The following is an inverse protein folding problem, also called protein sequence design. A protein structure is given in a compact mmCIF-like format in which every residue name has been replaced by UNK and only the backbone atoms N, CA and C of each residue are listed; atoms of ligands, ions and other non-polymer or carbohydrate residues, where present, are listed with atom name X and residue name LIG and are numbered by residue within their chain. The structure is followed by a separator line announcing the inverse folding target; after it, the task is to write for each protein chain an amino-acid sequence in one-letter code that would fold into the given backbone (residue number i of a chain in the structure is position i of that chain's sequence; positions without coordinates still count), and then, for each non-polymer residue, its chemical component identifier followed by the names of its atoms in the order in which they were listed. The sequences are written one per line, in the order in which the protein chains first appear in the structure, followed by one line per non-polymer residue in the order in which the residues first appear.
data_IF_417438392684
#
_entry.id   IF_417438392684
#
_cell.length_a   1.000
_cell.length_b   1.000
_cell.length_c   1.000
_cell.angle_alpha   90.00
_cell.angle_beta   90.00
_cell.angle_gamma   90.00
#
_symmetry.space_group_name_H-M   'P 1'
#
loop_
_entity.id
_entity.type
_entity.pdbx_description
1 polymer ?
#
# COMPACT_ATOMS: atom_id res chain seq x y z
N UNK A 1 -23.17 1.44 -0.49
CA UNK A 1 -24.15 2.79 -0.97
C UNK A 1 -24.62 3.32 -0.20
N UNK A 2 -25.53 3.15 1.02
CA UNK A 2 -26.04 3.60 1.87
C UNK A 2 -25.28 4.30 3.21
N UNK A 3 -24.02 4.85 2.72
CA UNK A 3 -23.29 5.43 3.24
C UNK A 3 -22.07 4.65 4.84
N UNK A 4 -21.44 5.24 5.09
CA UNK A 4 -19.96 4.48 6.20
C UNK A 4 -21.17 3.61 7.19
N UNK A 5 -22.78 4.04 8.03
CA UNK A 5 -22.91 3.31 8.81
C UNK A 5 -24.27 2.26 8.22
N UNK A 6 -24.42 2.40 6.95
CA UNK A 6 -24.95 0.96 5.54
C UNK A 6 -24.59 -0.10 5.51
N UNK A 7 -24.73 -1.18 4.84
CA UNK A 7 -24.49 -2.11 4.70
C UNK A 7 -22.91 -1.98 3.52
N UNK A 8 -21.87 -2.43 3.94
CA UNK A 8 -20.72 -2.35 3.13
C UNK A 8 -20.60 -3.71 1.48
N UNK A 9 -19.87 -3.70 0.93
CA UNK A 9 -19.52 -4.53 -0.11
C UNK A 9 -18.54 -4.58 -0.45
N UNK A 10 -17.93 -6.06 -0.94
CA UNK A 10 -16.53 -5.64 -2.12
C UNK A 10 -16.71 -6.20 -3.08
N UNK A 11 -16.43 -5.19 -3.92
CA UNK A 11 -16.97 -5.33 -5.50
C UNK A 11 -15.34 -6.04 -6.54
N UNK A 12 -15.18 -6.98 -7.00
CA UNK A 12 -14.09 -7.32 -7.75
C UNK A 12 -14.77 -7.59 -9.13
N UNK A 13 -15.74 -8.38 -9.41
CA UNK A 13 -16.46 -8.69 -10.61
C UNK A 13 -17.61 -7.40 -10.60
N UNK A 14 -17.21 -7.37 -12.11
CA UNK A 14 -18.15 -5.83 -12.50
C UNK A 14 -18.97 -6.55 -13.23
N UNK A 15 -20.78 -5.73 -12.57
CA UNK A 15 -21.77 -6.52 -12.34
C UNK A 15 -21.92 -6.15 -14.41
N UNK A 16 -22.72 -7.02 -14.88
CA UNK A 16 -23.58 -7.27 -16.18
C UNK A 16 -24.46 -5.96 -16.48
N UNK A 17 -24.86 -4.83 -15.77
CA UNK A 17 -25.05 -3.80 -16.20
C UNK A 17 -24.02 -2.32 -16.50
N UNK A 18 -23.00 -2.81 -16.54
CA UNK A 18 -21.11 -2.08 -16.85
C UNK A 18 -21.74 -1.06 -18.06
N UNK A 19 -21.67 -0.64 -18.88
CA UNK A 19 -21.42 0.61 -20.19
C UNK A 19 -20.46 -0.18 -20.88
N UNK A 20 -20.65 -0.17 -21.40
CA UNK A 20 -19.49 -0.96 -22.91
C UNK A 20 -18.46 0.00 -22.96
N UNK A 21 -18.55 1.64 -22.36
CA UNK A 21 -17.29 2.45 -22.56
C UNK A 21 -16.41 2.16 -21.40
N UNK A 22 -16.95 1.65 -20.20
CA UNK A 22 -16.27 1.41 -19.11
C UNK A 22 -15.14 0.10 -19.59
N UNK A 23 -13.92 0.26 -19.41
CA UNK A 23 -13.35 -1.01 -19.82
C UNK A 23 -12.97 -2.06 -18.64
N UNK A 24 -13.11 -3.19 -18.91
CA UNK A 24 -12.98 -4.29 -18.03
C UNK A 24 -11.86 -5.50 -18.51
N UNK A 25 -11.39 -6.23 -17.72
CA UNK A 25 -10.68 -7.07 -18.30
C UNK A 25 -10.98 -8.27 -17.49
N UNK A 26 -11.07 -9.63 -17.59
CA UNK A 26 -11.34 -11.16 -17.37
C UNK A 26 -9.84 -11.51 -16.55
N UNK A 27 -9.99 -11.73 -15.09
CA UNK A 27 -9.15 -12.94 -14.67
C UNK A 27 -10.10 -13.69 -13.51
N UNK A 28 -9.10 -14.90 -14.12
CA UNK A 28 -9.47 -16.44 -13.22
C UNK A 28 -9.54 -16.01 -11.76
N UNK A 29 -10.29 -16.49 -10.79
CA UNK A 29 -10.68 -16.18 -9.50
C UNK A 29 -11.18 -17.07 -8.72
N UNK A 30 -9.75 -17.83 -8.14
CA UNK A 30 -10.20 -18.76 -6.89
C UNK A 30 -11.43 -18.95 -6.27
N UNK A 31 -11.76 -17.39 -6.01
CA UNK A 31 -12.89 -17.97 -4.94
C UNK A 31 -14.23 -18.41 -5.80
N UNK A 32 -14.17 -17.95 -6.93
CA UNK A 32 -15.40 -17.95 -7.77
C UNK A 32 -15.46 -18.91 -9.18
N UNK A 33 -14.16 -19.91 -8.58
CA UNK A 33 -13.80 -20.92 -10.09
C UNK A 33 -14.24 -20.23 -11.33
N UNK A 34 -13.91 -19.05 -11.73
CA UNK A 34 -14.48 -18.99 -13.26
C UNK A 34 -13.36 -17.29 -13.41
N UNK A 35 -13.67 -17.15 -14.50
CA UNK A 35 -13.06 -15.68 -14.87
C UNK A 35 -14.03 -14.65 -13.93
N UNK A 36 -13.56 -13.69 -13.71
CA UNK A 36 -14.43 -12.21 -13.25
C UNK A 36 -13.96 -10.71 -13.88
N UNK A 37 -14.17 -9.84 -14.39
CA UNK A 37 -14.42 -9.01 -15.02
C UNK A 37 -13.54 -7.76 -13.99
N UNK A 38 -12.93 -7.52 -14.31
CA UNK A 38 -12.47 -6.77 -13.19
C UNK A 38 -12.54 -5.01 -14.31
N UNK A 39 -12.71 -4.40 -13.07
CA UNK A 39 -12.60 -2.47 -13.99
C UNK A 39 -11.00 -2.34 -14.43
N UNK A 40 -10.41 -1.54 -15.31
CA UNK A 40 -9.93 -0.86 -15.45
C UNK A 40 -9.95 0.55 -15.83
N UNK A 41 -9.80 1.36 -14.98
CA UNK A 41 -9.88 2.76 -14.32
C UNK A 41 -8.59 3.44 -14.90
N UNK A 42 -8.67 4.63 -16.53
CA UNK A 42 -7.68 5.27 -17.28
C UNK A 42 -8.04 6.60 -17.38
N UNK A 43 -9.10 6.84 -16.91
CA UNK A 43 -9.71 8.23 -17.38
C UNK A 43 -10.87 8.73 -16.02
N UNK A 44 -10.95 9.51 -15.99
CA UNK A 44 -11.78 10.61 -14.93
C UNK A 44 -13.23 9.93 -15.28
N UNK A 45 -13.77 9.78 -16.25
CA UNK A 45 -14.98 9.32 -16.73
C UNK A 45 -14.87 7.92 -15.93
N UNK A 46 -14.40 6.90 -15.99
CA UNK A 46 -14.65 5.78 -15.32
C UNK A 46 -14.66 6.53 -13.78
N UNK A 47 -13.45 6.83 -13.89
CA UNK A 47 -13.50 7.11 -11.62
C UNK A 47 -14.57 7.52 -11.10
N UNK A 48 -15.15 8.36 -12.03
CA UNK A 48 -16.70 9.09 -11.36
C UNK A 48 -17.35 8.13 -11.29
N UNK A 49 -17.53 7.18 -12.35
CA UNK A 49 -18.85 6.11 -12.72
C UNK A 49 -18.46 5.07 -11.21
N UNK A 50 -17.54 5.05 -11.31
CA UNK A 50 -16.90 3.86 -9.71
C UNK A 50 -17.25 4.39 -8.49
N UNK A 51 -17.11 5.88 -8.37
CA UNK A 51 -17.72 6.65 -7.45
C UNK A 51 -19.14 6.88 -7.18
N UNK A 52 -19.77 6.37 -8.49
CA UNK A 52 -21.42 6.43 -8.50
C UNK A 52 -21.84 5.20 -8.14
N UNK A 53 -20.86 4.45 -8.41
CA UNK A 53 -21.75 2.78 -7.83
C UNK A 53 -21.76 3.22 -6.39
N UNK A 54 -21.06 3.82 -5.56
CA UNK A 54 -21.29 3.85 -3.95
C UNK A 54 -19.43 3.57 -3.91
N UNK A 55 -18.78 3.48 -4.55
CA UNK A 55 -17.32 2.88 -4.43
C UNK A 55 -16.72 3.88 -3.24
N UNK A 56 -16.41 3.18 -2.33
CA UNK A 56 -15.47 3.97 -0.98
C UNK A 56 -14.56 2.62 0.11
N UNK A 57 -13.32 2.42 -0.11
CA UNK A 57 -12.39 2.69 -0.92
C UNK A 57 -11.97 2.34 -2.06
N UNK A 58 -11.41 2.77 -3.10
CA UNK A 58 -10.73 2.08 -4.24
C UNK A 58 -9.29 1.24 -3.68
N UNK A 59 -9.77 0.01 -4.54
CA UNK A 59 -8.45 -1.27 -3.89
C UNK A 59 -7.91 -1.22 -5.34
N UNK A 60 -6.12 -1.48 -5.45
CA UNK A 60 -5.88 -1.23 -6.71
C UNK A 60 -5.13 -2.89 -6.72
N UNK A 61 -4.36 -3.04 -8.23
CA UNK A 61 -3.43 -4.28 -8.22
C UNK A 61 -1.84 -3.37 -7.82
N UNK A 62 -0.99 -3.88 -7.56
CA UNK A 62 0.21 -3.38 -7.79
C UNK A 62 1.37 -3.53 -8.94
N UNK A 63 0.18 -4.18 -9.90
CA UNK A 63 0.82 -4.31 -11.06
C UNK A 63 0.05 -4.00 -12.52
N UNK A 64 -0.16 -3.91 -13.78
CA UNK A 64 -0.59 -3.20 -14.61
C UNK A 64 -1.50 -4.07 -15.96
N UNK A 65 -2.30 -4.29 -16.22
CA UNK A 65 -2.94 -4.92 -17.31
C UNK A 65 -2.14 -5.48 -18.46
N UNK A 66 -0.81 -4.88 -18.65
CA UNK A 66 0.29 -5.58 -19.72
C UNK A 66 0.57 -6.27 -19.31
N UNK A 67 1.01 -6.74 -17.47
CA UNK A 67 1.55 -7.52 -17.28
C UNK A 67 1.01 -7.48 -15.75
N UNK A 68 0.25 -8.83 -15.42
CA UNK A 68 -0.45 -9.12 -14.06
C UNK A 68 0.16 -9.45 -13.00
N UNK A 69 1.55 -10.36 -13.63
CA UNK A 69 2.30 -10.85 -12.66
C UNK A 69 3.51 -10.45 -12.00
N UNK A 70 3.77 -8.88 -12.76
CA UNK A 70 4.98 -8.33 -12.32
C UNK A 70 4.49 -6.75 -11.43
N UNK A 71 4.66 -7.04 -10.72
CA UNK A 71 4.16 -5.74 -10.06
C UNK A 71 5.55 -4.53 -10.20
N UNK A 72 4.73 -3.05 -10.30
CA UNK A 72 5.52 -2.24 -10.19
C UNK A 72 6.12 -1.19 -8.57
N UNK A 73 5.31 -1.78 -8.15
CA UNK A 73 5.84 -1.86 -6.48
C UNK A 73 6.02 -2.87 -5.65
N UNK A 74 6.95 -3.31 -4.59
CA UNK A 74 6.76 -3.97 -3.48
C UNK A 74 6.23 -3.03 -2.43
N UNK A 75 5.24 -3.68 -1.22
CA UNK A 75 4.95 -2.99 -0.13
C UNK A 75 5.05 -3.72 1.37
N UNK A 76 5.30 -2.52 2.10
CA UNK A 76 5.32 -2.70 3.58
C UNK A 76 3.83 -2.00 4.06
N UNK A 77 3.48 -2.86 4.83
CA UNK A 77 1.74 -2.70 5.78
C UNK A 77 2.78 -2.36 7.15
N UNK A 78 2.82 -0.97 7.73
CA UNK A 78 3.19 -0.93 9.38
C UNK A 78 1.25 -0.72 9.94
N UNK A 79 1.03 -1.89 10.48
CA UNK A 79 -0.24 -1.92 11.20
C UNK A 79 -0.22 -2.26 12.52
N UNK A 80 -0.69 -1.20 13.46
CA UNK A 80 -0.33 -1.11 14.85
C UNK A 80 -1.32 -2.05 15.26
N UNK A 81 -2.49 -2.32 15.05
CA UNK A 81 -3.60 -2.48 15.74
C UNK A 81 -3.90 -1.94 17.03
N UNK A 82 -3.27 -2.41 18.20
CA UNK A 82 -3.37 -2.12 19.57
C UNK A 82 -2.36 -1.65 19.96
N UNK A 83 -1.25 -1.21 19.35
CA UNK A 83 0.28 -0.94 19.52
C UNK A 83 0.12 1.10 19.44
N UNK A 84 0.81 1.54 20.10
CA UNK A 84 0.32 2.93 20.12
C UNK A 84 1.24 3.40 18.35
N UNK A 85 0.91 4.54 18.06
CA UNK A 85 1.07 5.05 17.10
C UNK A 85 2.38 5.56 16.65
N UNK A 86 3.00 5.97 17.50
CA UNK A 86 4.27 6.35 18.06
C UNK A 86 5.52 5.43 17.50
N UNK A 87 4.89 4.10 17.57
CA UNK A 87 5.84 2.76 17.05
C UNK A 87 5.88 2.36 15.96
N UNK A 88 4.69 2.87 14.99
CA UNK A 88 4.24 3.08 13.38
C UNK A 88 5.36 4.23 12.89
N UNK A 89 5.71 5.42 13.50
CA UNK A 89 6.99 6.45 12.93
C UNK A 89 8.09 5.70 13.66
N UNK A 90 8.50 5.42 14.18
CA UNK A 90 9.45 4.70 14.78
C UNK A 90 10.14 3.76 13.41
N UNK A 91 9.03 2.58 13.57
CA UNK A 91 9.36 1.80 12.72
C UNK A 91 9.54 1.53 11.20
N UNK A 92 9.02 3.33 10.34
CA UNK A 92 8.39 3.75 9.38
C UNK A 92 9.97 4.28 9.61
N UNK A 93 10.81 4.92 10.16
CA UNK A 93 11.82 5.70 9.92
C UNK A 93 12.79 4.83 10.36
N UNK A 94 13.03 3.54 10.87
CA UNK A 94 13.94 2.52 10.38
C UNK A 94 13.81 1.60 9.55
N UNK A 95 12.42 1.66 8.80
CA UNK A 95 12.34 1.63 7.51
C UNK A 95 13.10 2.06 6.40
N UNK A 96 13.17 3.35 6.77
CA UNK A 96 13.76 4.67 5.70
C UNK A 96 14.90 4.34 5.70
N UNK A 97 15.79 4.46 6.64
CA UNK A 97 17.23 4.64 7.22
C UNK A 97 17.80 2.94 5.97
N UNK A 98 17.25 1.68 6.41
CA UNK A 98 17.26 0.60 6.06
C UNK A 98 17.40 0.79 4.52
N UNK A 99 16.49 1.34 3.99
CA UNK A 99 16.57 1.58 3.03
C UNK A 99 17.51 2.27 1.89
N UNK A 100 17.75 3.67 2.62
CA UNK A 100 18.63 4.41 2.43
C UNK A 100 19.87 3.96 2.51
N UNK A 101 20.56 3.12 3.26
CA UNK A 101 21.39 2.50 3.32
C UNK A 101 21.71 1.16 2.56
N UNK A 102 20.77 0.56 1.91
CA UNK A 102 21.74 -0.19 0.68
C UNK A 102 20.43 0.31 -0.61
N UNK A 103 20.25 1.70 -0.82
CA UNK A 103 20.45 2.55 -1.90
C UNK A 103 19.22 2.25 -2.49
N UNK A 104 18.26 1.59 -1.73
CA UNK A 104 16.45 1.39 -2.10
C UNK A 104 15.52 2.69 -1.92
N UNK A 105 15.23 3.34 -3.09
CA UNK A 105 14.26 4.25 -3.05
C UNK A 105 12.62 3.22 -2.32
N UNK A 106 12.52 4.78 -1.73
CA UNK A 106 11.33 4.14 -0.97
C UNK A 106 10.30 5.14 -0.62
N UNK A 107 9.15 5.45 -0.86
CA UNK A 107 8.26 6.25 -0.83
C UNK A 107 6.96 5.77 0.57
N UNK A 108 6.35 6.14 0.86
CA UNK A 108 5.72 6.85 2.03
C UNK A 108 4.39 7.06 1.96
N UNK A 109 2.96 6.40 2.29
CA UNK A 109 1.96 7.07 2.36
C UNK A 109 1.19 6.78 3.56
N UNK A 110 -0.13 7.59 4.26
CA UNK A 110 -0.61 7.10 5.48
C UNK A 110 -2.07 6.08 4.51
N UNK A 111 -2.11 4.87 5.73
CA UNK A 111 -3.42 4.35 5.20
C UNK A 111 -4.72 4.74 4.98
N UNK A 112 -4.61 6.13 6.08
CA UNK A 112 -6.18 6.31 6.09
C UNK A 112 -6.70 5.61 7.45
N UNK A 113 -6.05 5.02 7.88
CA UNK A 113 -6.52 4.60 9.13
C UNK A 113 -5.99 4.14 10.16
N UNK A 114 -4.63 3.46 10.61
CA UNK A 114 -4.57 3.43 12.00
C UNK A 114 -2.73 3.45 11.67
N UNK A 115 -2.07 2.90 10.33
CA UNK A 115 -1.26 2.90 9.95
C UNK A 115 -0.53 3.35 8.91
N UNK A 116 0.97 2.90 8.02
CA UNK A 116 1.27 3.73 7.33
C UNK A 116 1.62 2.54 6.13
N UNK A 117 1.77 2.81 5.05
CA UNK A 117 2.47 2.25 3.74
C UNK A 117 3.62 2.47 3.16
N UNK A 118 4.60 2.18 3.22
CA UNK A 118 6.08 1.96 2.82
C UNK A 118 5.95 1.45 1.27
N UNK A 119 5.96 2.02 0.00
CA UNK A 119 6.10 1.73 -0.91
C UNK A 119 7.66 1.26 -1.58
N UNK A 120 7.90 0.59 -2.14
CA UNK A 120 9.22 0.12 -2.62
C UNK A 120 8.87 0.02 -4.12
N UNK A 121 9.90 1.22 -5.03
CA UNK A 121 9.41 0.41 -6.42
C UNK A 121 10.08 -0.47 -6.86
N UNK A 122 9.86 -1.64 -7.47
CA UNK A 122 10.42 -2.31 -7.86
C UNK A 122 10.50 -2.54 -9.63
N UNK A 123 9.85 -1.74 -10.48
CA UNK A 123 9.91 -1.33 -12.05
C UNK A 123 9.63 -2.43 -12.75
N UNK A 124 8.82 -3.51 -12.58
CA UNK A 124 8.48 -4.80 -12.47
C UNK A 124 9.47 -6.03 -13.44
N UNK A 125 10.62 -5.96 -12.19
CA UNK A 125 11.81 -6.62 -12.39
C UNK A 125 11.50 -7.88 -11.75
N UNK A 126 10.61 -7.89 -10.65
CA UNK A 126 9.94 -8.85 -9.93
C UNK A 126 8.77 -10.10 -10.19
N UNK A 127 8.69 -10.85 -10.29
CA UNK A 127 7.21 -11.69 -9.89
C UNK A 127 6.95 -11.37 -8.44
N UNK A 128 5.54 -10.93 -7.80
CA UNK A 128 4.95 -11.10 -6.78
C UNK A 128 5.34 -12.11 -5.79
N UNK A 129 5.83 -13.58 -6.35
CA UNK A 129 6.63 -14.10 -5.23
C UNK A 129 8.27 -13.22 -4.83
N UNK A 130 8.60 -13.15 -5.70
CA UNK A 130 10.01 -12.49 -5.53
C UNK A 130 9.96 -11.51 -4.88
N UNK A 131 9.10 -10.55 -4.99
CA UNK A 131 8.13 -8.76 -4.44
C UNK A 131 7.91 -8.96 -2.77
N UNK A 132 7.13 -10.44 -2.35
CA UNK A 132 7.23 -11.06 -1.16
C UNK A 132 8.21 -11.29 -0.31
N UNK A 133 9.49 -12.19 -1.03
CA UNK A 133 10.80 -12.51 -0.84
C UNK A 133 10.92 -11.12 -0.08
N UNK A 134 11.18 -10.02 -0.76
CA UNK A 134 12.10 -8.63 -0.72
C UNK A 134 11.27 -8.35 0.15
N UNK A 135 10.22 -7.95 0.85
CA UNK A 135 9.42 -7.84 1.63
C UNK A 135 9.36 -8.32 3.00
N UNK A 136 9.34 -9.76 2.87
CA UNK A 136 9.75 -10.25 4.62
C UNK A 136 11.15 -10.06 4.66
N UNK A 137 11.92 -9.74 3.93
CA UNK A 137 13.33 -9.88 4.09
C UNK A 137 13.84 -8.25 5.14
N UNK A 138 13.22 -7.15 4.13
CA UNK A 138 12.85 -6.09 4.87
C UNK A 138 12.21 -5.63 6.50
N UNK A 139 11.15 -6.48 6.52
CA UNK A 139 10.02 -6.70 7.30
C UNK A 139 10.70 -7.56 8.61
N UNK A 140 11.51 -8.64 8.22
CA UNK A 140 12.53 -9.13 9.32
C UNK A 140 13.53 -8.42 10.20
N UNK A 141 14.40 -7.58 9.15
CA UNK A 141 15.48 -6.54 9.53
C UNK A 141 14.95 -5.33 10.63
N UNK A 142 13.90 -4.69 10.39
CA UNK A 142 13.16 -3.73 10.72
C UNK A 142 12.69 -4.76 12.36
N UNK A 143 11.97 -5.81 12.34
CA UNK A 143 11.16 -6.35 13.57
C UNK A 143 12.57 -6.95 14.20
N UNK A 144 14.08 -7.34 14.02
CA UNK A 144 15.16 -8.03 14.65
C UNK A 144 15.54 -6.31 15.47
N UNK A 145 15.70 -5.48 14.71
CA UNK A 145 16.37 -4.32 14.99
C UNK A 145 15.58 -3.81 16.26
N UNK A 146 13.94 -3.85 16.77
CA UNK A 146 13.26 -3.64 16.96
C UNK A 146 11.93 -4.44 17.61
N UNK A 147 12.70 -5.70 18.16
CA UNK A 147 12.05 -7.01 18.81
C UNK A 147 10.78 -6.58 20.05
N UNK A 148 11.01 -5.38 20.80
CA UNK A 148 10.17 -5.12 21.80
C UNK A 148 8.92 -4.08 21.04
N UNK A 149 8.75 -3.70 20.40
CA UNK A 149 7.53 -2.87 19.53
C UNK A 149 7.50 -3.49 17.70
N UNK A 150 7.96 -4.12 17.21
CA UNK A 150 7.56 -4.68 16.18
C UNK A 150 7.12 -6.63 16.08
N UNK A 151 6.88 -6.98 15.17
CA UNK A 151 6.36 -8.45 15.21
C UNK A 151 5.75 -8.67 13.45
N UNK A 152 6.63 -10.09 13.26
CA UNK A 152 6.10 -10.46 11.80
C UNK A 152 5.36 -11.54 12.43
N UNK A 153 4.46 -12.08 13.19
CA UNK A 153 3.57 -13.03 13.90
C UNK A 153 1.99 -12.79 12.89
N UNK A 154 1.77 -13.29 11.79
CA UNK A 154 0.41 -13.12 11.79
C UNK A 154 -0.71 -13.23 12.86
N UNK A 155 -0.63 -14.20 13.43
CA UNK A 155 -2.03 -14.37 14.66
C UNK A 155 -1.89 -13.40 15.32
N UNK A 156 -3.32 -12.18 15.83
CA UNK A 156 -3.36 -11.31 16.42
C UNK A 156 -2.77 -11.68 17.42
N UNK A 157 -3.77 -12.63 18.26
CA UNK A 157 -3.43 -12.71 20.09
C UNK A 157 -1.66 -12.69 20.04
N UNK A 158 -0.73 -13.28 19.34
CA UNK A 158 0.30 -13.43 19.12
C UNK A 158 1.61 -12.09 19.05
N UNK A 159 0.33 -10.85 18.77
CA UNK A 159 1.27 -9.65 18.63
C UNK A 159 1.60 -8.91 19.55
N UNK A 160 0.74 -9.18 20.70
CA UNK A 160 1.02 -9.02 22.17
C UNK A 160 1.60 -7.40 22.54
N UNK A 161 0.51 -6.83 21.51
CA UNK A 161 0.67 -5.07 21.70
C UNK A 161 1.79 -4.37 20.92
N UNK A 162 2.29 -5.19 19.56
CA UNK A 162 3.55 -4.95 19.33
C UNK A 162 2.86 -4.49 17.63
N UNK A 163 3.57 -3.69 16.38
CA UNK A 163 3.43 -3.36 15.27
C UNK A 163 3.85 -4.33 14.69
N UNK A 164 2.29 -4.71 13.46
CA UNK A 164 2.58 -5.69 12.58
C UNK A 164 2.95 -5.13 11.95
N UNK A 165 4.66 -5.85 11.18
CA UNK A 165 4.93 -5.14 9.76
C UNK A 165 4.85 -6.37 8.78
N UNK A 166 3.61 -5.83 8.06
CA UNK A 166 2.82 -6.84 7.02
C UNK A 166 3.50 -6.80 5.57
N UNK A 167 4.67 -7.89 5.10
CA UNK A 167 4.75 -7.98 3.86
C UNK A 167 3.83 -8.65 2.72
N UNK A 168 2.70 -9.34 3.33
CA UNK A 168 1.79 -10.60 3.00
C UNK A 168 0.84 -10.01 2.17
N UNK A 169 0.83 -8.54 2.12
CA UNK A 169 0.21 -7.81 0.83
C UNK A 169 0.64 -8.12 -0.50
N UNK A 170 1.90 -8.14 -0.33
CA UNK A 170 2.72 -8.34 -1.44
C UNK A 170 2.37 -9.68 -2.58
N UNK A 171 1.19 -10.63 -1.78
CA UNK A 171 0.46 -12.35 -2.42
C UNK A 171 0.11 -11.43 -3.91
N UNK A 172 0.28 -12.33 -4.62
CA UNK A 172 -0.49 -12.71 -6.38
C UNK A 172 -2.05 -12.66 -5.85
N UNK A 173 -2.80 -11.15 -6.37
CA UNK A 173 -4.26 -10.84 -6.37
C UNK A 173 -4.63 -10.43 -5.09
N UNK A 174 -3.56 -9.63 -4.37
CA UNK A 174 -3.91 -8.93 -3.03
C UNK A 174 -4.21 -7.35 -3.96
N UNK A 175 -4.95 -6.57 -3.26
CA UNK A 175 -5.37 -5.52 -3.91
C UNK A 175 -5.30 -4.62 -2.63
N UNK A 176 -4.55 -3.42 -2.82
CA UNK A 176 -4.10 -2.38 -1.96
C UNK A 176 -4.86 -0.97 -2.12
N UNK A 177 -5.12 -0.30 -1.06
CA UNK A 177 -6.23 1.02 -1.04
C UNK A 177 -5.38 2.05 -1.98
N UNK A 178 -5.92 2.47 -2.99
CA UNK A 178 -5.12 3.52 -4.07
C UNK A 178 -4.48 4.38 -2.98
N UNK A 179 -3.39 5.27 -3.43
CA UNK A 179 -3.24 6.82 -2.89
C UNK A 179 -4.51 7.64 -3.73
N UNK A 180 -4.78 8.62 -2.54
CA UNK A 180 -5.45 9.51 -2.46
C UNK A 180 -7.19 8.83 -2.25
N UNK A 181 -7.56 7.40 -2.34
CA UNK A 181 -8.67 7.01 -1.99
C UNK A 181 -9.11 7.26 -0.44
N UNK A 182 -10.24 7.83 -0.37
CA UNK A 182 -10.80 8.33 0.62
C UNK A 182 -11.35 6.73 1.63
N UNK A 183 -11.09 6.84 2.84
CA UNK A 183 -11.55 5.32 3.57
C UNK A 183 -12.92 5.18 4.37
N UNK A 184 -13.80 4.58 4.31
CA UNK A 184 -15.49 4.53 5.22
C UNK A 184 -15.11 4.73 6.54
N UNK A 185 -14.25 5.94 7.07
CA UNK A 185 -14.41 6.04 8.53
C UNK A 185 -14.88 7.37 8.65
N UNK A 186 -15.13 8.22 10.18
CA UNK A 186 -15.82 9.02 9.96
C UNK A 186 -14.34 10.10 10.47
N UNK A 187 -15.13 11.15 9.50
CA UNK A 187 -14.28 12.17 9.41
C UNK A 187 -13.66 11.70 7.80
N UNK A 188 -13.96 11.10 7.16
CA UNK A 188 -13.58 10.98 5.54
C UNK A 188 -11.91 10.62 5.63
N UNK A 189 -11.10 9.70 6.02
CA UNK A 189 -9.45 10.12 6.06
C UNK A 189 -8.97 9.61 4.95
N UNK A 190 -8.41 9.74 4.33
CA UNK A 190 -7.75 9.42 3.14
C UNK A 190 -6.42 8.40 3.37
N UNK A 191 -6.26 7.78 2.31
CA UNK A 191 -4.95 7.25 2.21
C UNK A 191 -4.27 7.67 1.05
N UNK A 192 -3.19 8.60 2.06
CA UNK A 192 -2.40 10.40 1.35
C UNK A 192 -1.36 10.21 1.14
N UNK A 193 -0.57 10.03 0.13
CA UNK A 193 1.01 10.22 0.09
C UNK A 193 1.53 11.78 0.58
N UNK A 194 2.43 11.32 1.36
CA UNK A 194 3.42 12.29 2.27
C UNK A 194 4.85 12.15 1.73
N UNK A 195 5.53 13.12 2.21
CA UNK A 195 6.85 13.22 2.31
C UNK A 195 7.55 12.66 3.40
N UNK A 196 8.63 12.17 3.58
CA UNK A 196 9.42 11.56 4.76
C UNK A 196 9.39 12.42 5.79
N UNK A 197 9.89 13.61 5.23
CA UNK A 197 10.15 14.61 6.30
C UNK A 197 8.44 14.67 7.39
N UNK A 198 7.33 14.56 6.59
CA UNK A 198 6.45 14.39 7.62
C UNK A 198 6.06 13.03 8.51
N UNK A 199 7.21 12.31 8.14
CA UNK A 199 6.89 11.05 9.61
C UNK A 199 7.56 11.32 10.72
N UNK A 200 6.82 12.24 11.23
CA UNK A 200 7.21 12.95 12.26
C UNK A 200 6.78 12.47 13.52
N UNK A 201 6.33 12.72 15.09
CA UNK A 201 5.74 12.91 15.75
C UNK A 201 4.23 13.68 15.78
N UNK A 202 3.80 14.45 15.22
CA UNK A 202 3.11 15.04 15.12
C UNK A 202 2.14 14.71 13.77
N UNK A 203 2.62 13.46 12.96
CA UNK A 203 1.67 12.71 11.56
C UNK A 203 0.43 12.11 13.00
N UNK A 204 -0.41 11.72 12.23
CA UNK A 204 -1.61 10.51 12.17
C UNK A 204 -2.35 10.62 10.86
N UNK A 205 -2.85 9.71 10.60
CA UNK A 205 -4.03 9.82 9.37
C UNK A 205 -5.26 10.17 9.50
N UNK A 206 -5.65 10.94 10.65
CA UNK A 206 -6.68 11.81 10.00
C UNK A 206 -6.64 13.65 10.17
N UNK A 207 -4.89 13.44 10.13
CA UNK A 207 -4.63 15.12 9.39
C UNK A 207 -4.75 14.99 8.13
N UNK A 208 -5.24 14.08 7.55
CA UNK A 208 -5.36 13.89 6.27
C UNK A 208 -7.07 13.49 5.36
N UNK A 209 -8.08 14.66 5.09
CA UNK A 209 -9.50 14.12 5.13
C UNK A 209 -9.62 14.81 3.53
N UNK A 210 -11.03 14.29 2.94
CA UNK A 210 -11.69 14.75 2.04
C UNK A 210 -11.46 16.10 1.77
N UNK A 211 -11.72 16.94 2.91
CA UNK A 211 -12.03 18.16 2.84
C UNK A 211 -10.72 18.87 3.07
N UNK A 212 -9.33 18.79 3.55
CA UNK A 212 -8.16 19.73 3.32
C UNK A 212 -7.57 18.60 2.37
N UNK A 213 -7.59 18.04 1.72
CA UNK A 213 -6.76 16.69 0.29
C UNK A 213 -6.43 18.16 -0.83
N UNK A 214 -7.48 18.36 -1.47
CA UNK A 214 -7.53 19.23 -2.64
C UNK A 214 -6.32 20.58 -2.26
N UNK A 215 -6.49 21.58 -1.23
CA UNK A 215 -6.10 22.78 -0.66
C UNK A 215 -4.59 21.93 -0.30
N UNK A 216 -4.06 20.65 0.01
CA UNK A 216 -2.85 20.07 0.58
C UNK A 216 -2.39 19.98 -0.75
N UNK A 217 -2.98 19.12 -2.18
CA UNK A 217 -2.13 18.85 -2.84
C UNK A 217 -1.66 20.41 -4.12
N UNK A 218 -2.50 21.17 -3.88
CA UNK A 218 -2.60 22.44 -4.21
C UNK A 218 -1.29 22.80 -4.25
N UNK A 219 -1.03 23.28 -2.81
CA UNK A 219 0.58 23.34 -2.17
C UNK A 219 1.18 23.11 -2.31
N UNK A 220 1.10 21.30 -2.06
CA UNK A 220 2.87 20.42 -2.77
C UNK A 220 2.82 20.65 -4.01
N UNK A 221 2.35 21.32 -4.65
CA UNK A 221 2.46 21.08 -5.95
C UNK A 221 2.66 19.75 -7.25
N UNK A 222 3.25 18.67 -6.24
CA UNK A 222 3.88 17.35 -6.98
C UNK A 222 3.25 16.37 -5.83
N UNK A 223 2.76 15.07 -6.46
CA UNK A 223 2.18 13.92 -6.03
C UNK A 223 3.50 13.42 -5.06
N UNK A 224 3.87 13.28 -3.93
CA UNK A 224 4.64 12.75 -3.40
C UNK A 224 5.23 10.85 -3.74
N UNK A 225 4.32 10.44 -4.05
CA UNK A 225 4.57 8.84 -4.57
C UNK A 225 4.58 8.40 -5.49
N UNK A 226 4.27 9.82 -6.94
CA UNK A 226 4.15 8.67 -8.01
C UNK A 226 5.56 8.35 -8.64
N UNK A 227 6.54 9.16 -8.44
CA UNK A 227 7.88 8.51 -8.92
C UNK A 227 7.97 6.82 -8.33
N UNK A 228 6.94 6.37 -7.79
CA UNK A 228 6.64 4.80 -7.85
C UNK A 228 6.45 4.11 -8.28
N UNK A 229 5.66 4.64 -9.89
CA UNK A 229 5.83 4.11 -11.00
C UNK A 229 6.64 3.79 -12.16
N UNK A 230 7.57 4.97 -11.62
CA UNK A 230 8.58 5.78 -12.69
C UNK A 230 9.96 4.98 -12.31
N UNK A 231 10.13 4.66 -11.27
CA UNK A 231 11.37 4.74 -10.95
C UNK A 231 11.77 3.08 -10.82
N UNK A 232 13.04 2.61 -11.73
CA UNK A 232 13.13 1.04 -11.44
C UNK A 232 14.88 1.12 -11.31
N UNK A 233 14.83 0.72 -9.85
CA UNK A 233 16.16 0.37 -8.70
C UNK A 233 16.96 -0.58 -9.59
N UNK A 234 18.12 -0.57 -9.26
CA UNK A 234 19.42 -1.56 -9.28
C UNK A 234 19.09 -2.48 -7.91
N UNK A 235 18.25 -3.43 -8.35
CA UNK A 235 17.71 -4.24 -7.08
C UNK A 235 19.23 -5.45 -6.92
N UNK A 236 20.33 -5.65 -7.60
CA UNK A 236 21.15 -6.23 -8.05
C UNK A 236 22.00 -5.80 -7.09
N UNK A 237 22.39 -4.62 -6.85
CA UNK A 237 22.85 -3.38 -5.82
C UNK A 237 22.32 -3.21 -4.90
N UNK A 238 21.21 -3.48 -4.64
CA UNK A 238 20.71 -3.20 -3.43
C UNK A 238 20.44 -4.70 -2.22
N UNK A 239 20.49 -5.64 -3.59
CA UNK A 239 20.37 -7.38 -2.69
C UNK A 239 22.17 -7.62 -2.49
N UNK A 240 22.82 -6.79 -2.65
CA UNK A 240 24.79 -7.00 -2.56
C UNK A 240 24.56 -6.35 -0.73
N UNK A 241 24.13 -4.97 -1.38
CA UNK A 241 24.35 -4.37 0.23
C UNK A 241 23.55 -5.01 1.25
N UNK A 242 22.41 -5.43 0.85
CA UNK A 242 21.60 -6.19 2.09
C UNK A 242 22.55 -7.02 2.69
N UNK A 243 23.53 -7.99 1.91
CA UNK A 243 24.16 -9.33 1.94
C UNK A 243 25.16 -9.25 2.49
N UNK A 244 25.95 -7.47 2.31
CA UNK A 244 26.94 -6.91 2.97
C UNK A 244 26.64 -6.37 4.44
N UNK A 245 25.26 -6.22 4.73
CA UNK A 245 24.92 -5.71 6.04
C UNK A 245 24.27 -7.22 7.12
N UNK A 246 24.18 -8.16 6.17
CA UNK A 246 23.94 -9.59 6.84
C UNK A 246 25.35 -10.06 6.97
N UNK A 247 26.42 -9.93 6.83
CA UNK A 247 27.24 -10.78 6.68
C UNK A 247 28.77 -10.43 7.47
N UNK A 248 28.56 -9.28 8.33
CA UNK A 248 29.31 -8.80 9.09
C UNK A 248 29.56 -9.68 10.32
N UNK A 249 28.84 -10.97 10.75
CA UNK A 249 29.36 -11.84 11.69
C UNK A 249 30.50 -12.59 11.71
#
# INVERSE_FOLDING_TARGET
PDGINGKSFYQKDAPGFVPDWIQTIPIWSEDTQRDIDYFVCNDVESLVYLVNLGTIPLHIWMSRIDDLTRPDWCLIDLDPKDAPFAHVIALAKTMRKLCDDVEMPAFVKTTGKSGLHIMLPVGRQLTYAQSLQLAMLFARLVTDEHPDIATTQRTISKREGKVYVDAFQNRAGQLMVAPYSVRPSPGAPMSMPIEWDEVNAMLHNSNFTITNALKRMKKLGDDPVLAVLETIPDLVHVLERLNERLGED
#
